data_IF_765049986863
#
_entry.id   IF_765049986863
#
_cell.length_a   1.000
_cell.length_b   1.000
_cell.length_c   1.000
_cell.angle_alpha   90.00
_cell.angle_beta   90.00
_cell.angle_gamma   90.00
#
_symmetry.space_group_name_H-M   'P 1'
#
loop_
_entity.id
_entity.type
_entity.pdbx_description
1 polymer ?
#
# COMPACT_ATOMS: atom_id res chain seq x y z
N UNK A 1 -8.61 20.74 -13.23
CA UNK A 1 -8.93 20.91 -11.53
C UNK A 1 -8.89 19.53 -11.06
N UNK A 2 -8.12 18.57 -10.48
CA UNK A 2 -7.96 16.79 -10.55
C UNK A 2 -9.01 17.23 -9.31
N UNK A 3 -10.41 16.85 -9.17
CA UNK A 3 -10.96 16.31 -8.05
C UNK A 3 -10.29 15.39 -7.56
N UNK A 4 -9.72 14.99 -6.53
CA UNK A 4 -8.88 14.32 -5.21
C UNK A 4 -10.25 13.15 -5.21
N UNK A 5 -10.49 12.43 -6.13
CA UNK A 5 -11.46 11.10 -4.60
C UNK A 5 -10.25 11.23 -4.17
N UNK A 6 -11.23 10.91 -3.32
CA UNK A 6 -10.64 10.93 -2.02
C UNK A 6 -11.30 9.06 -1.71
N UNK A 7 -11.17 8.07 -1.60
CA UNK A 7 -10.54 6.79 -1.06
C UNK A 7 -10.49 7.38 0.22
N UNK A 8 -11.92 7.27 0.79
CA UNK A 8 -12.21 8.00 1.78
C UNK A 8 -11.66 6.72 3.35
N UNK A 9 -10.46 6.49 3.52
CA UNK A 9 -9.51 5.66 4.72
C UNK A 9 -8.88 6.50 5.09
N UNK A 10 -8.94 8.01 5.97
CA UNK A 10 -8.44 8.54 6.69
C UNK A 10 -8.75 8.05 8.05
N UNK A 11 -8.32 6.99 8.31
CA UNK A 11 -7.86 6.14 10.02
C UNK A 11 -6.96 7.03 10.40
N UNK A 12 -6.80 8.27 10.98
CA UNK A 12 -5.80 9.14 11.11
C UNK A 12 -4.47 8.39 11.63
N UNK A 13 -3.65 8.64 10.65
CA UNK A 13 -2.27 8.25 11.28
C UNK A 13 -1.64 9.38 10.58
N UNK A 14 -0.82 10.54 10.59
CA UNK A 14 -0.67 11.50 9.69
C UNK A 14 -0.19 11.45 8.50
N UNK A 15 -0.90 11.78 7.86
CA UNK A 15 -0.51 11.76 6.23
C UNK A 15 0.48 12.51 5.79
N UNK A 16 1.34 11.43 5.57
CA UNK A 16 2.86 11.77 4.75
C UNK A 16 2.77 13.05 3.90
N UNK A 17 2.72 14.19 4.11
CA UNK A 17 2.65 15.56 2.81
C UNK A 17 3.97 15.88 3.18
N UNK A 18 4.04 16.94 1.70
CA UNK A 18 5.20 17.56 1.22
C UNK A 18 4.67 19.22 1.13
N UNK A 19 4.90 19.97 1.62
CA UNK A 19 4.32 21.36 1.74
C UNK A 19 5.84 22.58 0.55
N UNK A 20 5.19 23.54 0.29
CA UNK A 20 6.03 24.27 -0.55
C UNK A 20 6.44 23.85 -2.12
N UNK A 21 6.91 24.35 -2.71
CA UNK A 21 7.37 24.12 -4.55
C UNK A 21 8.39 23.38 -4.54
N UNK A 22 8.32 22.32 -3.82
CA UNK A 22 9.59 21.36 -3.78
C UNK A 22 9.16 20.87 -5.41
N UNK A 23 11.06 20.64 -5.51
CA UNK A 23 11.60 20.33 -7.05
C UNK A 23 12.19 18.89 -6.64
N UNK A 24 13.29 18.87 -5.48
CA UNK A 24 13.52 17.10 -5.12
C UNK A 24 13.46 17.01 -3.67
N UNK A 25 12.79 15.27 -3.53
CA UNK A 25 13.22 14.82 -1.97
C UNK A 25 13.81 13.72 -2.18
N UNK A 26 14.95 13.46 -1.21
CA UNK A 26 15.50 12.90 -0.88
C UNK A 26 15.45 12.07 0.51
N UNK A 27 14.96 10.81 0.85
CA UNK A 27 14.26 10.03 1.53
C UNK A 27 15.03 8.95 2.14
N UNK A 28 15.18 8.66 3.13
CA UNK A 28 16.60 7.63 3.39
C UNK A 28 16.11 7.19 5.32
N UNK A 29 16.02 5.95 5.32
CA UNK A 29 16.23 5.61 7.01
C UNK A 29 17.65 5.07 6.93
N UNK A 30 18.19 5.43 8.21
CA UNK A 30 19.69 5.24 8.99
C UNK A 30 19.28 5.03 9.83
N UNK A 31 20.26 3.75 10.12
CA UNK A 31 20.25 2.95 11.71
C UNK A 31 21.36 2.93 12.49
N UNK A 32 21.32 4.07 13.90
CA UNK A 32 22.43 4.67 14.71
C UNK A 32 23.29 3.70 15.02
N UNK A 33 23.15 2.27 15.48
CA UNK A 33 23.42 0.87 15.97
C UNK A 33 24.20 0.06 15.26
N UNK A 34 23.89 0.59 13.88
CA UNK A 34 23.93 -1.02 12.93
C UNK A 34 25.81 -0.20 12.68
N UNK A 35 27.01 -0.94 13.78
CA UNK A 35 28.55 -0.55 13.18
C UNK A 35 28.14 -1.76 12.23
N UNK A 36 29.09 -1.87 11.49
CA UNK A 36 29.31 -3.14 10.09
C UNK A 36 29.69 -4.58 11.27
N UNK A 37 29.94 -4.18 12.36
CA UNK A 37 30.66 -5.59 13.62
C UNK A 37 29.44 -6.33 13.98
N UNK A 38 27.92 -5.30 14.60
CA UNK A 38 27.33 -5.86 15.23
C UNK A 38 26.07 -7.02 14.67
N UNK A 39 26.75 -6.91 13.75
CA UNK A 39 25.73 -8.04 12.71
C UNK A 39 26.06 -9.32 13.04
N UNK A 40 26.44 -9.92 14.25
CA UNK A 40 26.74 -11.33 14.07
C UNK A 40 25.73 -11.88 15.46
N UNK A 41 25.29 -11.23 16.21
CA UNK A 41 24.20 -11.43 16.96
C UNK A 41 22.83 -12.21 16.78
N UNK A 42 23.34 -13.43 15.77
CA UNK A 42 21.87 -13.98 16.13
C UNK A 42 20.25 -14.05 15.58
N UNK A 43 19.46 -12.63 15.75
CA UNK A 43 18.23 -12.72 15.23
C UNK A 43 17.90 -11.23 14.61
N UNK A 44 18.70 -10.53 14.95
CA UNK A 44 18.18 -9.08 14.04
C UNK A 44 19.06 -9.32 12.70
N UNK A 45 20.15 -10.01 12.16
CA UNK A 45 20.77 -10.53 11.19
C UNK A 45 20.10 -10.81 9.83
N UNK A 46 18.96 -11.82 10.05
CA UNK A 46 18.19 -12.52 8.57
C UNK A 46 17.61 -11.05 8.41
N UNK A 47 16.93 -10.27 8.86
CA UNK A 47 15.84 -9.60 8.46
C UNK A 47 16.57 -8.36 7.94
N UNK A 48 17.72 -8.62 8.17
CA UNK A 48 18.22 -7.07 6.88
C UNK A 48 19.64 -7.90 6.14
N UNK A 49 19.47 -8.87 5.81
CA UNK A 49 20.51 -9.50 4.72
C UNK A 49 19.75 -9.29 3.15
N UNK A 50 18.91 -8.99 3.11
CA UNK A 50 18.07 -8.09 2.42
C UNK A 50 16.66 -6.75 3.12
N UNK A 51 17.73 -5.70 3.20
CA UNK A 51 17.18 -4.35 4.08
C UNK A 51 15.05 -4.38 3.75
N UNK A 52 14.84 -4.62 2.36
CA UNK A 52 13.70 -4.52 1.83
C UNK A 52 12.42 -5.89 2.56
N UNK A 53 13.47 -6.93 2.89
CA UNK A 53 13.12 -7.69 4.18
C UNK A 53 12.65 -8.88 3.02
N UNK A 54 12.06 -10.13 3.72
CA UNK A 54 11.92 -11.07 2.68
C UNK A 54 11.18 -11.02 1.53
N UNK A 55 10.65 -10.00 1.39
CA UNK A 55 9.55 -9.80 0.19
C UNK A 55 10.84 -8.76 -0.95
N UNK A 56 11.68 -8.54 -1.03
CA UNK A 56 12.33 -7.37 -1.52
C UNK A 56 11.75 -6.17 -1.91
N UNK A 57 11.99 -5.66 -3.35
CA UNK A 57 11.43 -4.25 -3.37
C UNK A 57 10.28 -4.41 -4.07
N UNK A 58 8.89 -4.47 -3.32
CA UNK A 58 7.82 -4.29 -4.24
C UNK A 58 7.40 -3.57 -5.18
N UNK A 59 8.08 -2.35 -5.06
CA UNK A 59 7.90 -1.46 -6.05
C UNK A 59 7.74 -0.28 -5.15
N UNK A 60 7.41 1.15 -5.79
CA UNK A 60 7.57 2.48 -5.07
C UNK A 60 6.26 2.85 -4.50
N UNK A 61 5.39 2.62 -4.56
CA UNK A 61 3.91 2.72 -3.83
C UNK A 61 4.31 2.02 -2.75
N UNK A 62 4.00 0.70 -2.84
CA UNK A 62 3.72 -0.75 -1.92
C UNK A 62 5.19 -0.09 -0.67
N UNK A 63 6.52 -0.12 -1.45
CA UNK A 63 7.43 0.04 -0.23
C UNK A 63 6.89 1.30 0.48
N UNK A 64 6.50 2.76 0.03
CA UNK A 64 6.12 3.54 0.85
C UNK A 64 5.13 2.91 1.42
N UNK A 65 4.06 2.59 1.11
CA UNK A 65 3.00 2.03 2.35
C UNK A 65 2.91 0.92 3.18
N UNK A 66 4.40 0.32 3.03
CA UNK A 66 5.12 -0.70 4.32
C UNK A 66 5.35 0.41 5.08
N UNK A 67 6.55 1.11 4.50
CA UNK A 67 7.45 1.95 5.48
C UNK A 67 6.36 2.94 6.25
N UNK A 68 5.86 3.55 5.97
CA UNK A 68 4.16 4.19 6.59
C UNK A 68 4.41 2.98 7.76
N UNK A 69 3.42 1.97 7.22
CA UNK A 69 3.02 1.10 8.23
C UNK A 69 3.51 0.53 9.18
N UNK A 70 4.92 0.21 9.25
CA UNK A 70 5.83 -0.34 10.01
C UNK A 70 6.21 1.06 10.78
N UNK A 71 6.22 1.82 10.21
CA UNK A 71 6.50 2.86 11.07
C UNK A 71 5.86 3.35 12.21
N UNK A 72 4.70 3.84 11.70
CA UNK A 72 3.71 4.02 12.71
C UNK A 72 2.92 3.16 13.46
N UNK A 73 2.73 2.09 12.90
CA UNK A 73 1.96 0.92 13.63
C UNK A 73 2.86 -0.19 14.37
N UNK A 74 3.87 -0.32 14.26
CA UNK A 74 4.81 -1.23 14.85
C UNK A 74 5.86 -0.54 15.68
N UNK A 75 7.02 -1.49 16.06
CA UNK A 75 8.24 -1.51 16.81
C UNK A 75 9.36 -1.79 15.64
N UNK A 76 8.45 -2.15 14.74
CA UNK A 76 10.10 -2.48 13.75
C UNK A 76 9.44 -1.43 12.50
N UNK A 77 11.06 -1.30 11.56
CA UNK A 77 11.32 -0.63 10.24
C UNK A 77 11.51 -1.28 9.04
N UNK A 78 10.67 -0.95 8.07
CA UNK A 78 10.96 -1.21 6.33
C UNK A 78 11.82 0.14 6.13
N UNK A 79 12.99 -0.60 5.45
CA UNK A 79 13.83 0.40 4.20
C UNK A 79 12.74 1.07 3.30
N UNK A 80 14.18 2.34 3.12
CA UNK A 80 13.70 3.65 2.28
C UNK A 80 14.72 4.21 2.31
N UNK A 81 14.81 4.34 0.77
CA UNK A 81 15.79 4.46 0.28
C UNK A 81 15.48 5.87 -0.96
N UNK A 82 14.87 6.98 -1.47
CA UNK A 82 14.54 7.19 -2.55
C UNK A 82 15.07 8.87 -2.97
N UNK A 83 14.90 8.63 -3.99
CA UNK A 83 15.04 10.33 -4.59
C UNK A 83 13.86 10.95 -5.66
N UNK A 84 12.74 11.60 -5.53
CA UNK A 84 11.81 11.63 -5.83
C UNK A 84 12.13 13.61 -6.59
N UNK A 85 11.90 13.63 -8.07
CA UNK A 85 11.56 14.58 -8.54
C UNK A 85 10.57 15.15 -8.80
N UNK A 86 9.79 16.51 -8.67
CA UNK A 86 9.08 17.12 -9.44
C UNK A 86 9.06 18.38 -9.77
N UNK A 87 8.03 18.48 -10.82
CA UNK A 87 8.13 19.60 -11.94
C UNK A 87 7.45 20.96 -11.49
N UNK A 88 7.65 21.68 -11.82
CA UNK A 88 7.26 23.52 -11.22
C UNK A 88 5.26 23.37 -10.83
N UNK A 89 4.46 22.00 -11.44
CA UNK A 89 3.50 22.27 -11.21
C UNK A 89 2.99 21.23 -10.56
N UNK A 90 4.70 20.54 -9.68
CA UNK A 90 4.21 19.75 -8.11
C UNK A 90 4.00 18.37 -8.81
N UNK A 91 3.91 18.18 -10.30
CA UNK A 91 3.80 16.11 -10.36
C UNK A 91 5.70 15.77 -10.02
N UNK A 92 5.18 14.19 -9.78
CA UNK A 92 5.95 13.71 -9.78
C UNK A 92 6.93 13.39 -11.21
N UNK A 93 7.66 13.29 -11.34
CA UNK A 93 8.39 13.11 -13.04
C UNK A 93 9.38 12.45 -12.78
N UNK A 94 9.60 12.02 -11.69
CA UNK A 94 10.88 11.24 -11.74
C UNK A 94 11.40 10.33 -10.50
N UNK A 95 11.78 9.15 -9.96
CA UNK A 95 11.99 8.60 -8.93
C UNK A 95 12.95 7.71 -9.46
N UNK A 96 14.37 7.80 -8.13
CA UNK A 96 15.39 7.08 -8.38
C UNK A 96 15.07 5.62 -6.84
N UNK A 97 15.40 4.56 -6.77
CA UNK A 97 15.31 3.55 -5.76
C UNK A 97 16.34 3.27 -5.63
N UNK A 98 17.10 2.90 -4.65
CA UNK A 98 18.60 2.69 -4.12
C UNK A 98 18.28 1.28 -2.88
N UNK A 99 19.02 0.47 -3.19
CA UNK A 99 19.77 -0.32 -1.89
C UNK A 99 20.75 0.23 -0.85
N UNK A 100 20.65 -0.59 -0.09
CA UNK A 100 21.44 -0.48 1.33
C UNK A 100 22.97 -0.09 1.04
N UNK A 101 23.58 -0.60 -0.44
CA UNK A 101 24.86 -0.23 -0.63
C UNK A 101 25.59 0.87 -1.39
N UNK A 102 23.73 1.71 -1.74
CA UNK A 102 23.82 2.89 -2.25
C UNK A 102 23.50 2.83 -3.65
N UNK A 103 23.25 1.77 -4.30
CA UNK A 103 23.68 1.27 -5.58
C UNK A 103 21.82 1.12 -6.58
N UNK A 104 21.52 1.89 -7.64
CA UNK A 104 20.29 2.21 -7.74
C UNK A 104 19.28 0.51 -8.52
N UNK A 105 18.40 0.28 -7.84
CA UNK A 105 17.68 -0.76 -8.26
C UNK A 105 17.11 -0.83 -8.83
N UNK A 106 15.79 0.52 -8.94
CA UNK A 106 14.82 1.03 -9.77
C UNK A 106 15.04 2.52 -10.14
N UNK A 107 14.30 2.71 -11.59
CA UNK A 107 13.89 3.89 -11.59
C UNK A 107 12.32 4.27 -12.20
N UNK A 108 11.63 5.18 -11.59
CA UNK A 108 10.69 5.62 -12.47
C UNK A 108 10.32 6.73 -13.06
N UNK A 109 9.69 6.92 -14.32
CA UNK A 109 9.70 7.77 -14.42
C UNK A 109 8.13 8.11 -15.50
N UNK A 110 7.40 9.46 -15.23
CA UNK A 110 5.98 10.02 -15.48
C UNK A 110 6.03 10.66 -16.36
N UNK A 111 4.83 10.46 -17.59
CA UNK A 111 4.84 11.79 -18.67
C UNK A 111 3.81 12.13 -18.11
N UNK A 112 3.30 13.77 -18.35
CA UNK A 112 2.23 14.43 -18.32
C UNK A 112 1.52 14.77 -19.44
N UNK A 113 0.30 14.92 -19.95
CA UNK A 113 -0.35 15.37 -20.52
C UNK A 113 -1.44 16.94 -19.85
N UNK A 114 -1.04 18.05 -20.07
CA UNK A 114 -2.10 19.13 -19.03
C UNK A 114 -1.99 18.65 -17.80
N UNK A 115 -0.82 18.09 -17.36
CA UNK A 115 -1.28 17.62 -15.88
C UNK A 115 -2.22 16.20 -15.28
N UNK A 116 -2.54 15.54 -16.30
CA UNK A 116 -3.18 14.26 -16.20
C UNK A 116 -1.71 13.13 -16.70
N UNK A 117 -1.49 12.41 -16.03
CA UNK A 117 -0.55 11.30 -16.21
C UNK A 117 -0.77 10.50 -17.54
N UNK A 118 -0.17 10.53 -18.31
CA UNK A 118 -0.45 9.80 -19.72
C UNK A 118 0.41 8.73 -20.05
N UNK A 119 1.79 8.16 -19.05
CA UNK A 119 2.54 7.00 -19.02
C UNK A 119 3.35 7.09 -17.95
N UNK A 120 3.94 5.97 -17.79
CA UNK A 120 4.98 5.68 -16.72
C UNK A 120 5.61 4.38 -16.92
N UNK A 121 6.88 4.38 -16.53
CA UNK A 121 8.13 3.28 -17.24
C UNK A 121 8.49 3.07 -15.85
N UNK A 122 8.66 2.16 -15.22
CA UNK A 122 9.22 1.61 -14.57
C UNK A 122 10.71 0.67 -14.61
N UNK A 123 11.34 0.92 -14.80
CA UNK A 123 13.03 0.44 -15.21
C UNK A 123 13.62 -0.27 -14.16
N UNK A 124 13.70 -1.59 -14.17
CA UNK A 124 14.99 -2.09 -12.78
C UNK A 124 15.65 -2.64 -13.73
N UNK A 125 16.88 -3.15 -12.60
CA UNK A 125 18.01 -4.00 -13.61
C UNK A 125 17.68 -4.95 -14.46
N UNK A 126 16.42 -5.97 -14.13
CA UNK A 126 15.99 -7.32 -14.26
C UNK A 126 14.53 -7.13 -15.32
N UNK A 127 13.90 -5.69 -14.83
CA UNK A 127 12.62 -5.81 -16.20
C UNK A 127 12.19 -4.17 -16.36
N UNK A 128 11.35 -3.78 -17.53
CA UNK A 128 11.29 -2.80 -17.74
C UNK A 128 9.48 -3.02 -17.91
N UNK A 129 8.76 -2.23 -17.27
CA UNK A 129 7.03 -2.15 -17.01
C UNK A 129 6.84 -0.83 -17.69
N UNK A 130 6.37 -0.87 -18.63
CA UNK A 130 5.50 0.22 -19.49
C UNK A 130 3.61 0.39 -19.28
N UNK A 131 3.46 1.40 -18.50
CA UNK A 131 2.34 1.83 -18.90
C UNK A 131 1.93 2.70 -19.52
N UNK A 132 0.93 2.64 -20.72
CA UNK A 132 0.12 3.73 -21.42
C UNK A 132 -1.06 3.85 -21.24
N UNK A 133 -1.46 5.17 -21.23
CA UNK A 133 -2.92 5.73 -21.06
C UNK A 133 -3.42 5.97 -22.06
N UNK A 134 -4.13 5.29 -23.10
CA UNK A 134 -4.59 5.02 -24.24
C UNK A 134 -5.86 5.57 -24.12
N UNK A 135 -6.25 7.17 -24.72
CA UNK A 135 -7.69 7.44 -24.69
C UNK A 135 -8.10 7.34 -25.81
N UNK A 136 -9.33 6.73 -26.13
CA UNK A 136 -10.40 5.97 -27.32
C UNK A 136 -10.58 7.65 -27.91
N UNK A 137 -11.21 7.57 -29.15
CA UNK A 137 -12.21 9.05 -29.33
C UNK A 137 -13.25 9.19 -28.93
N UNK A 138 -14.03 7.88 -28.72
CA UNK A 138 -15.14 7.48 -28.25
C UNK A 138 -14.55 8.55 -26.40
N UNK A 139 -15.31 9.64 -26.01
CA UNK A 139 -14.62 10.47 -25.53
C UNK A 139 -14.68 9.92 -23.79
N UNK A 140 -15.52 9.47 -23.50
CA UNK A 140 -15.82 8.22 -22.28
C UNK A 140 -15.36 7.40 -22.17
N UNK A 141 -14.36 6.60 -22.83
CA UNK A 141 -13.82 5.12 -22.87
C UNK A 141 -11.74 5.20 -22.33
N UNK A 142 -11.64 4.99 -21.30
CA UNK A 142 -10.07 5.48 -21.50
C UNK A 142 -9.38 3.20 -21.55
N UNK A 143 -8.38 3.02 -22.33
CA UNK A 143 -7.79 1.88 -22.41
C UNK A 143 -6.36 2.14 -21.62
N UNK A 144 -5.91 1.57 -20.69
CA UNK A 144 -4.77 1.89 -20.16
C UNK A 144 -4.00 -0.12 -20.35
N UNK A 145 -3.31 0.49 -20.76
CA UNK A 145 -2.34 -0.64 -21.86
C UNK A 145 -0.82 -0.83 -20.83
N UNK A 146 -1.09 -2.13 -19.85
CA UNK A 146 0.34 -2.58 -19.25
C UNK A 146 0.88 -3.66 -19.38
N UNK A 147 2.13 -3.08 -20.52
CA UNK A 147 3.75 -4.14 -20.64
C UNK A 147 4.39 -4.52 -19.75
N UNK A 148 4.74 -5.72 -19.35
CA UNK A 148 5.59 -5.82 -18.35
C UNK A 148 6.99 -6.31 -19.17
N UNK A 149 7.59 -6.20 -19.67
CA UNK A 149 9.10 -7.30 -20.14
C UNK A 149 9.53 -7.52 -19.25
N UNK A 150 10.07 -8.86 -18.75
CA UNK A 150 11.27 -9.46 -18.02
C UNK A 150 11.77 -9.89 -18.64
N UNK A 151 12.76 -10.12 -18.37
CA UNK A 151 14.42 -10.04 -19.35
C UNK A 151 14.75 -11.73 -18.87
N UNK A 152 15.31 -12.23 -19.95
CA UNK A 152 16.05 -13.60 -20.03
C UNK A 152 15.86 -14.57 -19.46
N UNK A 153 14.89 -14.98 -18.55
CA UNK A 153 15.50 -16.20 -17.57
C UNK A 153 13.84 -17.07 -17.72
N UNK A 154 12.79 -16.47 -17.67
CA UNK A 154 11.69 -16.76 -17.36
C UNK A 154 10.74 -16.51 -18.51
N UNK A 155 10.97 -15.71 -19.95
CA UNK A 155 10.44 -15.47 -20.94
C UNK A 155 8.74 -14.69 -20.48
N UNK A 156 8.76 -14.53 -19.49
CA UNK A 156 6.91 -14.42 -19.05
C UNK A 156 6.73 -13.02 -19.04
N UNK A 157 6.14 -12.41 -20.21
CA UNK A 157 5.37 -11.23 -20.28
C UNK A 157 3.73 -11.11 -19.43
N UNK A 158 3.74 -9.85 -18.79
CA UNK A 158 2.55 -9.97 -18.14
C UNK A 158 2.17 -8.60 -18.69
N UNK A 159 1.06 -9.05 -19.45
CA UNK A 159 -0.09 -8.08 -20.12
C UNK A 159 -0.94 -8.21 -19.33
N UNK A 160 -1.66 -6.81 -18.90
CA UNK A 160 -2.65 -6.16 -17.99
C UNK A 160 -3.43 -5.51 -19.19
N UNK A 161 -4.94 -5.45 -19.73
CA UNK A 161 -5.59 -4.26 -20.45
C UNK A 161 -6.70 -3.86 -19.13
N UNK A 162 -6.52 -3.15 -18.98
CA UNK A 162 -7.82 -2.20 -18.26
C UNK A 162 -8.19 -1.54 -19.09
N UNK A 163 -9.70 -1.48 -18.82
CA UNK A 163 -10.96 -0.51 -19.46
C UNK A 163 -11.18 0.10 -18.68
N UNK A 164 -11.71 1.11 -18.72
CA UNK A 164 -12.31 2.55 -17.80
C UNK A 164 -13.64 3.25 -18.59
N UNK A 165 -14.73 3.27 -18.17
CA UNK A 165 -16.09 3.87 -18.22
C UNK A 165 -15.69 5.38 -17.31
N UNK A 166 -15.36 6.09 -18.07
CA UNK A 166 -15.12 7.52 -17.44
C UNK A 166 -13.91 7.08 -16.66
N UNK A 167 -13.86 7.62 -15.33
CA UNK A 167 -12.88 7.13 -13.98
C UNK A 167 -13.15 5.94 -13.59
N UNK A 168 -13.90 4.59 -14.14
CA UNK A 168 -14.47 3.72 -13.55
C UNK A 168 -13.88 2.40 -13.39
N UNK A 169 -13.06 1.48 -13.36
CA UNK A 169 -12.75 0.49 -14.00
C UNK A 169 -13.64 -0.69 -14.57
N UNK A 170 -14.04 -0.83 -15.57
CA UNK A 170 -15.03 -1.23 -15.50
C UNK A 170 -14.84 -2.82 -15.98
N UNK A 171 -13.53 -3.26 -16.69
CA UNK A 171 -12.93 -4.30 -16.51
C UNK A 171 -11.68 -4.62 -16.55
N UNK A 172 -10.80 -5.70 -16.65
CA UNK A 172 -9.25 -6.30 -16.72
C UNK A 172 -9.05 -7.28 -17.31
N UNK A 173 -8.04 -7.13 -18.10
CA UNK A 173 -7.55 -8.84 -18.72
C UNK A 173 -6.18 -8.48 -17.89
N UNK A 174 -5.83 -9.88 -17.19
CA UNK A 174 -4.72 -9.86 -17.01
C UNK A 174 -4.05 -11.72 -17.25
N UNK A 175 -2.82 -11.50 -18.35
CA UNK A 175 -1.98 -13.05 -18.84
C UNK A 175 -0.79 -12.51 -17.98
N UNK A 176 -0.53 -14.28 -17.16
CA UNK A 176 0.71 -14.36 -16.45
C UNK A 176 1.13 -15.61 -16.41
N UNK A 177 2.02 -16.27 -16.68
CA UNK A 177 2.71 -17.15 -16.20
C UNK A 177 1.38 -18.79 -17.61
N UNK A 178 0.62 -18.03 -18.89
CA UNK A 178 0.16 -19.04 -19.92
C UNK A 178 -1.31 -18.16 -18.61
N UNK A 179 -1.58 -18.32 -17.78
CA UNK A 179 -3.45 -17.91 -17.32
C UNK A 179 -4.00 -16.71 -17.68
N UNK A 180 -5.05 -16.42 -17.96
CA UNK A 180 -5.61 -15.87 -18.24
C UNK A 180 -6.60 -15.13 -16.85
N UNK A 181 -6.54 -13.99 -16.56
CA UNK A 181 -7.28 -13.59 -15.51
C UNK A 181 -8.53 -12.65 -16.12
N UNK A 182 -9.99 -12.58 -16.26
CA UNK A 182 -10.90 -11.33 -16.80
C UNK A 182 -11.68 -10.82 -15.22
N UNK A 183 -11.00 -9.84 -15.37
CA UNK A 183 -12.31 -9.40 -13.89
C UNK A 183 -13.49 -8.08 -14.55
N UNK A 184 -14.57 -7.89 -14.35
CA UNK A 184 -15.64 -7.75 -14.53
C UNK A 184 -15.85 -6.53 -13.05
N UNK A 185 -16.47 -5.51 -13.36
CA UNK A 185 -16.63 -4.93 -12.65
C UNK A 185 -17.54 -4.16 -12.39
N UNK A 186 -18.96 -3.86 -11.37
CA UNK A 186 -19.81 -2.70 -11.73
C UNK A 186 -20.27 -1.78 -10.60
N UNK A 187 -20.83 -0.95 -10.83
CA UNK A 187 -20.72 0.27 -9.62
C UNK A 187 -22.15 0.87 -9.28
N UNK A 188 -22.53 1.13 -8.46
CA UNK A 188 -23.55 1.93 -8.07
C UNK A 188 -23.58 3.31 -8.70
N UNK A 189 -24.66 4.07 -8.38
CA UNK A 189 -25.07 5.26 -9.07
C UNK A 189 -23.89 6.73 -7.99
N UNK A 190 -23.48 6.09 -6.93
CA UNK A 190 -22.57 6.70 -6.05
C UNK A 190 -21.19 6.52 -5.83
N UNK A 191 -20.88 5.61 -7.44
CA UNK A 191 -20.16 5.21 -8.27
C UNK A 191 -18.75 4.03 -6.87
N UNK A 192 -20.17 3.29 -6.42
CA UNK A 192 -19.02 2.69 -5.28
C UNK A 192 -19.09 0.62 -5.95
N UNK A 193 -18.00 0.17 -6.00
CA UNK A 193 -17.88 -1.12 -6.59
C UNK A 193 -19.01 -2.42 -5.54
N UNK A 194 -20.17 -2.45 -6.54
CA UNK A 194 -20.91 -3.36 -5.68
C UNK A 194 -20.83 -4.81 -5.98
N UNK A 195 -20.06 -5.09 -7.29
CA UNK A 195 -20.00 -6.34 -7.68
C UNK A 195 -18.81 -6.39 -8.51
N UNK A 196 -17.92 -7.58 -8.07
CA UNK A 196 -16.55 -7.59 -8.71
C UNK A 196 -16.97 -8.97 -9.70
N UNK A 197 -16.34 -9.59 -10.28
CA UNK A 197 -16.44 -10.81 -11.31
C UNK A 197 -14.97 -11.38 -11.53
N UNK A 198 -14.87 -12.38 -11.16
CA UNK A 198 -13.60 -12.78 -11.58
C UNK A 198 -13.52 -13.80 -12.27
N UNK A 199 -12.50 -14.41 -13.23
CA UNK A 199 -13.07 -15.54 -14.16
C UNK A 199 -11.31 -15.98 -14.19
N UNK A 200 -11.20 -17.22 -13.77
CA UNK A 200 -9.73 -17.81 -14.24
C UNK A 200 -9.08 -18.64 -15.12
N UNK A 201 -8.66 -18.81 -16.43
CA UNK A 201 -8.33 -20.03 -16.82
C UNK A 201 -7.31 -19.99 -17.11
N UNK A 202 -6.85 -21.45 -17.12
CA UNK A 202 -5.79 -22.20 -17.52
C UNK A 202 -5.41 -22.18 -19.36
N UNK A 203 -4.69 -21.57 -19.91
CA UNK A 203 -4.37 -21.47 -21.07
C UNK A 203 -3.10 -21.82 -21.70
N UNK A 204 -3.01 -23.26 -22.49
CA UNK A 204 -2.05 -23.65 -23.20
C UNK A 204 -1.03 -22.12 -24.47
N UNK A 205 -2.49 -22.03 -24.60
CA UNK A 205 -2.40 -20.87 -25.83
C UNK A 205 -3.49 -19.93 -25.41
N UNK A 206 -2.72 -18.55 -25.07
CA UNK A 206 -3.37 -17.33 -24.24
C UNK A 206 -4.40 -16.39 -25.16
N UNK A 207 -3.38 -16.61 -26.85
CA UNK A 207 -3.95 -16.29 -27.83
C UNK A 207 -5.17 -15.85 -28.43
N UNK A 208 -5.95 -17.85 -28.14
CA UNK A 208 -7.08 -17.84 -28.88
C UNK A 208 -7.92 -18.95 -28.27
N UNK A 209 -7.67 -17.97 -26.64
CA UNK A 209 -8.63 -19.04 -25.73
C UNK A 209 -10.10 -18.46 -25.50
N UNK A 210 -11.34 -19.04 -26.57
CA UNK A 210 -12.56 -18.26 -26.09
C UNK A 210 -12.77 -18.66 -24.81
N UNK A 211 -14.58 -18.17 -24.68
CA UNK A 211 -15.17 -18.56 -23.61
C UNK A 211 -15.20 -20.03 -22.85
N UNK A 212 -14.89 -20.87 -23.37
CA UNK A 212 -15.25 -22.50 -23.13
C UNK A 212 -14.63 -23.23 -22.00
N UNK A 213 -13.71 -22.76 -21.46
CA UNK A 213 -12.89 -23.75 -20.48
C UNK A 213 -12.37 -22.55 -19.19
N UNK A 214 -13.70 -21.95 -18.74
CA UNK A 214 -13.56 -21.18 -17.41
C UNK A 214 -12.85 -22.25 -16.11
N UNK A 215 -12.36 -22.25 -15.62
CA UNK A 215 -11.85 -23.06 -14.34
C UNK A 215 -12.13 -22.95 -13.15
N UNK A 216 -12.29 -21.17 -12.88
CA UNK A 216 -12.41 -21.00 -11.42
C UNK A 216 -13.24 -19.20 -11.47
N UNK A 217 -14.52 -19.29 -10.85
CA UNK A 217 -15.18 -17.93 -10.67
C UNK A 217 -14.98 -17.70 -9.52
N UNK A 218 -14.71 -16.16 -9.16
CA UNK A 218 -15.03 -15.59 -7.91
C UNK A 218 -16.29 -14.52 -8.27
N UNK A 219 -16.94 -14.15 -7.19
CA UNK A 219 -17.90 -13.37 -7.14
C UNK A 219 -17.97 -13.05 -5.81
N UNK A 220 -17.14 -11.33 -6.41
CA UNK A 220 -17.28 -9.98 -5.06
C UNK A 220 -18.60 -9.61 -4.81
N UNK A 221 -19.45 -9.30 -3.87
CA UNK A 221 -20.78 -8.69 -3.70
C UNK A 221 -20.24 -7.70 -2.64
N UNK A 222 -20.49 -6.46 -2.40
CA UNK A 222 -20.38 -4.92 -1.55
C UNK A 222 -21.59 -4.44 -1.89
N UNK A 223 -21.64 -4.32 -0.19
CA UNK A 223 -22.65 -3.58 0.10
C UNK A 223 -22.46 -2.29 0.56
N UNK A 224 -22.78 -1.01 0.97
CA UNK A 224 -22.33 -0.37 1.46
C UNK A 224 -23.17 0.51 2.39
N UNK A 225 -23.09 1.42 3.43
CA UNK A 225 -23.89 2.41 3.89
C UNK A 225 -24.88 3.68 3.30
N UNK A 226 -25.56 4.16 3.54
CA UNK A 226 -25.71 6.04 3.64
C UNK A 226 -24.28 6.90 3.36
N UNK A 227 -23.69 6.90 4.07
CA UNK A 227 -22.21 7.71 3.88
C UNK A 227 -21.34 7.02 2.62
N UNK A 228 -21.82 6.14 2.13
CA UNK A 228 -20.88 5.42 1.08
C UNK A 228 -19.37 4.46 1.65
N UNK A 229 -19.71 3.95 2.96
CA UNK A 229 -18.89 2.82 3.51
C UNK A 229 -19.19 1.71 3.30
N UNK A 230 -18.09 1.18 2.85
CA UNK A 230 -18.37 -0.50 2.52
C UNK A 230 -18.75 -1.10 4.19
N UNK A 231 -20.09 -1.75 3.91
CA UNK A 231 -20.71 -2.27 5.10
C UNK A 231 -20.83 -3.73 5.48
N UNK A 232 -20.44 -4.41 4.40
CA UNK A 232 -20.15 -5.65 4.27
C UNK A 232 -19.93 -6.05 2.35
N UNK A 233 -18.56 -7.20 2.50
CA UNK A 233 -18.37 -7.97 1.11
C UNK A 233 -18.53 -9.02 1.52
N UNK A 234 -18.97 -9.80 0.36
CA UNK A 234 -18.75 -11.53 0.46
C UNK A 234 -18.65 -11.52 -0.69
N UNK A 235 -17.44 -12.67 -0.62
CA UNK A 235 -16.77 -13.40 -2.43
C UNK A 235 -17.35 -14.94 -1.95
N UNK A 236 -18.05 -15.63 -3.47
CA UNK A 236 -18.05 -16.77 -3.42
C UNK A 236 -17.04 -16.81 -4.29
N UNK A 237 -16.94 -18.48 -3.93
CA UNK A 237 -16.11 -19.35 -5.23
C UNK A 237 -16.84 -20.59 -5.49
N UNK A 238 -16.49 -20.32 -6.90
CA UNK A 238 -16.89 -21.28 -7.84
C UNK A 238 -16.02 -22.29 -8.68
N UNK A 239 -16.13 -23.66 -8.34
CA UNK A 239 -15.61 -24.20 -9.22
C UNK A 239 -16.33 -25.34 -10.10
N UNK A 240 -16.37 -25.57 -11.31
CA UNK A 240 -17.26 -26.13 -12.32
C UNK A 240 -18.39 -25.53 -12.17
N UNK A 241 -18.72 -24.57 -11.51
CA UNK A 241 -20.24 -24.16 -11.19
C UNK A 241 -20.96 -24.51 -9.87
N UNK A 242 -20.32 -25.29 -9.07
CA UNK A 242 -20.51 -25.69 -7.83
C UNK A 242 -19.75 -24.66 -6.35
N UNK A 243 -20.39 -24.00 -6.00
CA UNK A 243 -20.06 -23.32 -4.72
C UNK A 243 -19.28 -23.96 -3.82
N UNK A 244 -18.27 -23.38 -3.33
CA UNK A 244 -17.23 -24.11 -2.64
C UNK A 244 -17.01 -23.66 -1.45
N UNK A 245 -16.59 -22.40 -1.23
CA UNK A 245 -16.33 -21.56 -0.34
C UNK A 245 -17.24 -20.04 -0.47
N UNK A 246 -17.01 -19.56 1.22
CA UNK A 246 -17.28 -18.05 1.27
C UNK A 246 -16.10 -17.38 2.20
N UNK A 247 -15.56 -16.37 1.76
CA UNK A 247 -15.32 -15.12 2.61
C UNK A 247 -15.85 -13.68 2.28
N UNK A 248 -16.07 -13.30 3.71
CA UNK A 248 -15.88 -12.09 3.56
C UNK A 248 -15.51 -10.65 5.04
N UNK A 249 -16.00 -10.04 4.61
CA UNK A 249 -15.50 -8.74 5.68
C UNK A 249 -16.94 -7.93 6.21
N UNK A 250 -17.16 -7.86 7.25
CA UNK A 250 -18.38 -6.75 8.17
C UNK A 250 -17.89 -6.22 8.45
N UNK A 251 -18.15 -4.65 8.45
CA UNK A 251 -18.01 -3.36 9.08
C UNK A 251 -19.00 -2.65 9.75
N UNK A 252 -18.96 -2.79 11.11
CA UNK A 252 -19.68 -1.43 12.05
C UNK A 252 -18.89 0.00 12.08
N UNK A 253 -19.59 1.10 11.85
CA UNK A 253 -19.21 2.42 11.93
C UNK A 253 -19.97 3.36 12.87
N UNK A 254 -19.59 4.14 13.38
CA UNK A 254 -20.29 5.46 14.55
C UNK A 254 -19.89 6.59 13.42
N UNK A 255 -20.44 7.18 12.99
CA UNK A 255 -20.81 8.13 12.05
C UNK A 255 -19.95 8.03 10.79
N UNK A 256 -18.80 8.61 10.52
CA UNK A 256 -17.60 8.18 9.66
C UNK A 256 -16.60 7.09 9.87
N UNK A 257 -16.19 6.61 11.13
CA UNK A 257 -15.27 6.01 11.95
C UNK A 257 -15.61 4.43 12.46
N UNK A 258 -14.80 3.75 11.94
CA UNK A 258 -14.75 2.31 12.30
C UNK A 258 -15.22 2.06 13.78
N UNK A 259 -15.96 1.20 14.07
CA UNK A 259 -15.81 0.38 15.50
C UNK A 259 -15.34 -0.99 15.34
N UNK A 260 -15.48 -1.38 14.60
CA UNK A 260 -15.01 -3.19 13.91
C UNK A 260 -15.38 -3.15 12.44
N UNK A 261 -14.83 -3.72 12.49
CA UNK A 261 -13.54 -4.77 11.37
C UNK A 261 -13.61 -6.94 11.34
N UNK A 262 -14.66 -7.17 10.69
CA UNK A 262 -14.57 -8.60 11.47
C UNK A 262 -14.59 -9.06 9.73
N UNK A 263 -13.20 -9.92 9.85
CA UNK A 263 -13.37 -11.01 8.37
C UNK A 263 -13.34 -12.36 9.11
N UNK A 264 -14.36 -13.87 8.11
CA UNK A 264 -14.64 -14.63 7.93
C UNK A 264 -14.43 -14.80 6.92
N UNK A 265 -14.04 -16.61 7.12
CA UNK A 265 -13.95 -18.00 6.09
C UNK A 265 -14.73 -18.90 6.53
N UNK A 266 -15.58 -19.24 5.34
CA UNK A 266 -16.85 -20.41 5.45
C UNK A 266 -17.54 -20.53 6.78
N UNK A 267 -17.83 -19.19 6.99
CA UNK A 267 -18.99 -18.72 8.20
C UNK A 267 -18.07 -19.02 9.78
N UNK A 268 -17.27 -19.25 9.50
CA UNK A 268 -16.10 -18.85 11.03
C UNK A 268 -15.39 -17.24 10.66
N UNK A 269 -15.78 -16.24 11.78
CA UNK A 269 -14.59 -15.93 11.55
C UNK A 269 -13.13 -15.56 11.96
N UNK A 270 -12.56 -15.32 11.45
CA UNK A 270 -10.73 -15.71 11.54
C UNK A 270 -10.10 -14.32 11.85
N UNK A 271 -10.54 -13.20 12.10
CA UNK A 271 -10.18 -12.10 12.19
C UNK A 271 -11.17 -10.76 12.46
N UNK A 272 -10.73 -10.31 14.12
CA UNK A 272 -12.04 -8.84 14.77
C UNK A 272 -10.76 -8.24 15.10
N UNK A 273 -11.03 -6.75 13.87
CA UNK A 273 -10.42 -5.61 14.80
C UNK A 273 -11.07 -4.56 15.21
N UNK A 274 -11.02 -4.03 16.12
CA UNK A 274 -11.63 -3.04 17.28
C UNK A 274 -10.78 -1.43 17.22
N UNK A 275 -11.44 -0.51 16.78
CA UNK A 275 -10.63 1.03 16.94
C UNK A 275 -11.29 1.86 17.64
N UNK A 276 -10.79 2.88 18.43
CA UNK A 276 -11.02 3.50 19.20
C UNK A 276 -10.46 5.02 19.08
N UNK A 277 -11.36 6.35 19.03
CA UNK A 277 -11.27 7.20 18.55
C UNK A 277 -11.14 8.53 19.97
N UNK A 278 -9.76 9.74 19.47
CA UNK A 278 -10.34 10.69 20.76
C UNK A 278 -11.97 11.67 19.93
N UNK A 279 -11.60 12.93 20.91
CA UNK A 279 -12.58 13.97 20.63
C UNK A 279 -12.32 14.72 19.17
N UNK A 280 -11.28 14.54 18.53
CA UNK A 280 -10.64 15.31 17.86
C UNK A 280 -10.84 14.03 16.49
N UNK A 281 -11.37 13.26 16.29
CA UNK A 281 -11.82 11.51 15.84
C UNK A 281 -10.25 10.88 15.40
N UNK A 282 -8.73 11.19 16.06
CA UNK A 282 -8.05 10.62 15.59
C UNK A 282 -7.71 9.25 16.49
N UNK A 283 -7.67 8.48 15.95
CA UNK A 283 -7.25 6.72 15.81
C UNK A 283 -6.15 6.58 17.61
N UNK A 284 -6.58 6.21 18.29
CA UNK A 284 -6.32 6.62 19.83
C UNK A 284 -5.50 4.48 20.09
N UNK A 285 -6.67 3.97 19.84
CA UNK A 285 -6.48 2.40 20.31
C UNK A 285 -6.75 1.43 19.12
N UNK A 286 -6.32 1.00 18.39
CA UNK A 286 -6.62 -0.23 17.68
C UNK A 286 -6.12 -1.80 18.25
N UNK A 287 -7.31 -2.66 18.27
CA UNK A 287 -6.81 -4.05 18.58
C UNK A 287 -7.39 -5.37 18.02
N UNK A 288 -6.47 -5.75 17.33
CA UNK A 288 -6.87 -7.12 16.70
C UNK A 288 -7.00 -8.80 17.06
N UNK A 289 -7.35 -9.05 17.26
CA UNK A 289 -7.83 -10.91 17.25
C UNK A 289 -7.93 -11.22 16.24
N UNK A 290 -6.96 -12.88 16.53
CA UNK A 290 -7.49 -13.36 15.45
C UNK A 290 -8.12 -15.01 16.28
N UNK A 291 -9.16 -15.92 15.48
CA UNK A 291 -9.81 -16.69 16.18
C UNK A 291 -9.07 -18.12 16.40
N UNK A 292 -8.41 -18.25 15.82
CA UNK A 292 -7.34 -19.86 16.51
C UNK A 292 -6.28 -19.48 17.12
N UNK A 293 -6.03 -19.12 17.88
CA UNK A 293 -4.88 -19.37 18.93
C UNK A 293 -4.98 -18.53 20.42
N UNK A 294 -5.17 -18.42 21.31
CA UNK A 294 -5.18 -18.56 22.69
C UNK A 294 -4.82 -17.09 22.85
N UNK A 295 -6.18 -16.35 22.97
CA UNK A 295 -6.50 -14.68 22.88
C UNK A 295 -6.02 -13.43 23.53
N UNK A 296 -4.69 -13.47 22.78
CA UNK A 296 -3.92 -12.10 23.23
C UNK A 296 -4.51 -11.51 21.54
N UNK A 297 -4.78 -9.90 22.00
CA UNK A 297 -4.65 -9.32 21.24
C UNK A 297 -3.16 -8.60 20.73
N UNK A 298 -3.31 -8.23 19.41
CA UNK A 298 -1.90 -7.01 19.00
C UNK A 298 -2.84 -5.69 19.24
N UNK A 299 -2.06 -4.87 19.80
CA UNK A 299 -2.89 -3.52 20.44
C UNK A 299 -1.91 -2.65 19.66
N UNK A 300 -2.38 -1.71 19.37
CA UNK A 300 -1.71 -0.29 18.90
C UNK A 300 -2.28 0.79 19.59
N UNK A 301 -1.57 1.52 20.84
CA UNK A 301 -2.12 2.69 21.46
C UNK A 301 -1.52 3.77 21.34
N UNK A 302 -1.74 4.71 20.10
CA UNK A 302 -1.59 5.79 20.33
C UNK A 302 -1.92 7.44 21.06
N UNK A 303 -0.60 8.09 20.74
CA UNK A 303 -0.54 9.67 21.64
C UNK A 303 -0.15 10.64 20.60
N UNK A 304 -0.55 11.61 20.39
CA UNK A 304 -0.50 12.61 19.73
C UNK A 304 0.07 14.11 20.14
N UNK A 305 1.10 14.65 19.79
CA UNK A 305 1.19 16.44 20.66
C UNK A 305 0.17 16.87 20.43
N UNK A 306 0.15 18.08 20.22
CA UNK A 306 -0.67 19.61 19.69
C UNK A 306 -0.91 19.69 18.45
N UNK A 307 0.36 19.60 17.25
CA UNK A 307 0.11 19.48 16.10
C UNK A 307 -0.45 18.19 15.57
N UNK A 308 -1.01 17.04 16.56
CA UNK A 308 -1.41 15.98 15.33
C UNK A 308 -0.60 15.20 15.36
N UNK A 309 0.99 15.34 15.56
CA UNK A 309 2.24 14.35 15.33
C UNK A 309 1.97 13.43 16.04
N UNK A 310 1.99 12.02 16.01
CA UNK A 310 2.05 10.96 16.64
C UNK A 310 3.12 10.69 17.36
N UNK A 311 3.27 11.22 18.83
CA UNK A 311 4.28 10.75 19.34
C UNK A 311 5.03 9.62 20.11
N UNK A 312 4.01 8.74 20.39
CA UNK A 312 4.13 7.78 21.23
C UNK A 312 3.20 6.39 20.61
N UNK A 313 3.93 5.14 20.66
CA UNK A 313 2.95 4.27 20.16
C UNK A 313 3.58 2.98 21.42
N UNK A 314 2.41 2.86 22.38
CA UNK A 314 2.86 1.18 22.87
C UNK A 314 2.02 0.35 22.28
N UNK A 315 3.06 -0.61 21.27
CA UNK A 315 2.47 -1.71 20.55
C UNK A 315 2.73 -2.77 21.31
N UNK A 316 1.56 -3.82 21.38
CA UNK A 316 1.55 -5.27 22.03
C UNK A 316 1.68 -5.84 20.93
N UNK A 317 2.34 -7.10 20.60
CA UNK A 317 2.43 -8.09 20.08
C UNK A 317 2.91 -9.42 21.21
N UNK A 318 2.71 -10.61 19.99
CA UNK A 318 3.09 -11.72 20.54
C UNK A 318 4.54 -12.14 20.80
N UNK A 319 5.23 -12.49 22.17
CA UNK A 319 6.48 -13.00 21.52
C UNK A 319 6.61 -13.97 20.94
N UNK A 320 7.79 -13.68 19.77
CA UNK A 320 8.29 -15.33 19.28
C UNK A 320 9.23 -16.25 20.27
N UNK A 321 8.57 -16.44 21.47
CA UNK A 321 9.53 -16.74 22.53
C UNK A 321 7.78 -18.47 22.67
N UNK A 322 8.46 -19.08 22.95
CA UNK A 322 8.02 -20.94 23.06
C UNK A 322 6.81 -20.65 24.16
N UNK A 323 6.44 -19.80 24.89
CA UNK A 323 5.51 -19.20 26.03
C UNK A 323 4.17 -18.48 25.56
N UNK A 324 4.56 -18.00 24.21
CA UNK A 324 3.58 -16.93 23.99
C UNK A 324 2.97 -15.52 24.85
N UNK A 325 3.90 -15.30 25.23
CA UNK A 325 3.72 -14.04 26.09
C UNK A 325 3.08 -12.76 25.02
N UNK A 326 2.39 -11.57 25.70
CA UNK A 326 2.51 -10.20 25.28
C UNK A 326 3.55 -9.29 25.35
N UNK A 327 4.04 -8.81 24.43
CA UNK A 327 5.38 -8.26 25.01
C UNK A 327 4.72 -6.36 24.44
N UNK A 328 4.91 -5.76 25.26
CA UNK A 328 4.44 -4.33 25.13
C UNK A 328 5.44 -3.57 24.63
N UNK A 329 6.04 -2.87 23.55
CA UNK A 329 6.94 -2.06 22.71
C UNK A 329 6.33 -0.69 23.21
N UNK A 330 7.64 0.19 24.08
CA UNK A 330 7.10 1.31 24.39
C UNK A 330 8.12 2.46 22.74
N UNK A 331 7.15 3.01 22.41
CA UNK A 331 7.94 3.53 20.80
C UNK A 331 7.79 4.74 21.20
N UNK A 332 8.90 5.85 20.75
CA UNK A 332 8.64 7.30 20.74
C UNK A 332 9.02 8.04 19.62
N UNK A 333 8.23 8.89 19.19
CA UNK A 333 8.83 9.49 17.63
C UNK A 333 8.98 10.84 18.13
N UNK A 334 10.47 10.93 17.23
CA UNK A 334 10.86 12.96 17.36
C UNK A 334 10.89 13.42 16.33
N UNK A 335 10.12 14.68 15.94
CA UNK A 335 10.52 15.10 14.92
C UNK A 335 11.23 15.95 14.65
N UNK A 336 11.37 16.35 13.50
CA UNK A 336 12.47 18.00 13.44
C UNK A 336 11.88 18.65 12.08
N UNK A 337 11.25 19.62 11.90
CA UNK A 337 10.41 20.06 10.51
C UNK A 337 11.78 21.02 9.80
N UNK A 338 11.51 21.79 8.69
CA UNK A 338 12.08 23.24 8.48
C UNK A 338 11.00 23.62 8.02
N UNK A 339 11.66 25.05 7.75
CA UNK A 339 10.84 26.41 7.69
C UNK A 339 9.32 26.40 6.83
N UNK A 340 9.57 25.59 5.65
CA UNK A 340 7.78 25.25 5.44
C UNK A 340 6.62 24.10 6.39
N UNK A 341 7.15 23.77 7.24
CA UNK A 341 6.54 22.67 8.07
C UNK A 341 6.49 21.21 7.31
N UNK A 342 7.62 20.88 7.02
CA UNK A 342 8.16 19.74 6.74
C UNK A 342 8.72 18.60 7.52
N UNK A 343 8.30 17.77 7.59
CA UNK A 343 9.30 17.31 8.45
C UNK A 343 10.77 16.32 7.75
N UNK A 344 11.61 17.11 8.17
CA UNK A 344 12.70 16.55 7.53
C UNK A 344 13.80 15.40 8.75
N UNK A 345 13.73 15.21 9.59
CA UNK A 345 13.66 13.93 10.47
C UNK A 345 12.91 13.38 11.63
N UNK A 346 12.72 12.26 12.00
CA UNK A 346 11.97 11.58 12.87
C UNK A 346 12.46 10.47 13.40
N UNK A 347 13.63 10.38 14.92
CA UNK A 347 13.71 10.09 15.54
C UNK A 347 12.84 8.99 16.02
N UNK A 348 12.74 7.69 15.51
CA UNK A 348 12.29 6.12 16.43
C UNK A 348 13.08 5.41 17.04
N UNK A 349 12.39 5.78 18.85
CA UNK A 349 12.87 4.99 19.80
C UNK A 349 12.19 3.62 20.07
N UNK A 350 13.05 2.86 20.79
CA UNK A 350 11.97 1.51 20.93
C UNK A 350 12.63 1.16 22.23
N UNK A 351 11.76 1.26 23.11
CA UNK A 351 12.53 1.18 24.91
C UNK A 351 13.71 1.32 25.26
N UNK A 352 13.31 2.78 24.55
CA UNK A 352 14.67 4.01 25.09
C UNK A 352 15.33 4.31 24.10
N UNK A 353 15.93 3.16 23.61
CA UNK A 353 16.79 3.18 22.43
C UNK A 353 16.26 3.59 20.91
N UNK A 354 17.34 4.04 20.14
CA UNK A 354 17.36 4.76 19.23
C UNK A 354 17.85 3.71 18.21
N UNK A 355 16.09 3.82 17.88
CA UNK A 355 16.24 2.05 16.81
C UNK A 355 16.59 2.60 15.23
N UNK A 356 16.06 3.93 14.79
CA UNK A 356 16.25 4.27 13.52
C UNK A 356 15.94 5.74 13.30
N UNK A 357 16.65 6.10 12.69
CA UNK A 357 15.62 8.03 11.89
C UNK A 357 15.53 8.16 10.86
N UNK A 358 14.21 8.00 10.15
CA UNK A 358 14.03 8.45 9.11
C UNK A 358 14.05 10.70 8.75
N UNK A 359 14.87 10.34 7.26
CA UNK A 359 15.78 11.37 7.38
C UNK A 359 14.66 12.03 5.81
N UNK A 360 14.71 13.32 5.72
CA UNK A 360 14.38 13.70 4.20
C UNK A 360 15.37 15.22 4.13
N UNK A 361 15.83 15.19 3.07
CA UNK A 361 16.79 16.25 2.59
C UNK A 361 15.69 16.81 1.03
N UNK A 362 14.77 18.13 1.48
CA UNK A 362 14.33 18.32 0.53
C UNK A 362 14.84 19.84 -0.09
N UNK A 363 14.70 19.88 -1.35
CA UNK A 363 15.09 20.91 -2.32
C UNK A 363 14.13 21.52 -2.68
N UNK A 364 13.78 22.69 -3.02
CA UNK A 364 12.81 23.90 -3.18
C UNK A 364 13.08 24.46 -5.04
N UNK A 365 12.29 24.87 -5.60
CA UNK A 365 12.32 25.42 -6.72
C UNK A 365 12.69 27.17 -5.85
N UNK A 366 13.55 27.42 -6.43
CA UNK A 366 13.61 29.24 -6.16
C UNK A 366 12.85 29.97 -6.29
N UNK A 367 12.09 30.58 -5.25
CA UNK A 367 11.15 31.73 -5.73
C UNK A 367 11.81 32.75 -6.74
N UNK A 368 10.71 32.61 -7.78
CA UNK A 368 11.59 33.86 -9.01
C UNK A 368 10.48 35.11 -8.25
N UNK A 369 12.06 35.73 -7.81
CA UNK A 369 11.58 37.01 -7.73
C UNK A 369 11.53 37.45 -8.84
N UNK A 370 10.09 37.45 -9.71
CA UNK A 370 9.59 37.53 -11.05
C UNK A 370 9.51 39.71 -10.55
#
# INVERSE_FOLDING_TARGET
MIFKINSCFSQYIPIDTIYGNVKEVYETIVYPHITKEASIDGDDYELFNNYYGEFGFPGSKDSKELTHFYWYHTSYNHYINNRRFYDKNRNLIKEYWYDQNYEKINTYNYTYNQNKLVASIDSSKYSIIQNFINVTEDKDINEIEIRTDVDDRTSDVIYSFKTFDKDLLVSQKKVYYGRLMISYFKYDENKNMVEEVNYVQNSENYLNAGDEKLVLRYITKSNYNQNNKLENSITEYMIDGVLKKERGITNKFNSNNFITESHFFEGSFDRYTFYKYDGLDRLTERSTFNDNLDNLPVTENYFYDENNNIIKLLYTTRSDTKYKVNETKNVLFEYTFDDCDNWVSIAKKVDGKVQAVRLRQIYYYSLLTD
#
